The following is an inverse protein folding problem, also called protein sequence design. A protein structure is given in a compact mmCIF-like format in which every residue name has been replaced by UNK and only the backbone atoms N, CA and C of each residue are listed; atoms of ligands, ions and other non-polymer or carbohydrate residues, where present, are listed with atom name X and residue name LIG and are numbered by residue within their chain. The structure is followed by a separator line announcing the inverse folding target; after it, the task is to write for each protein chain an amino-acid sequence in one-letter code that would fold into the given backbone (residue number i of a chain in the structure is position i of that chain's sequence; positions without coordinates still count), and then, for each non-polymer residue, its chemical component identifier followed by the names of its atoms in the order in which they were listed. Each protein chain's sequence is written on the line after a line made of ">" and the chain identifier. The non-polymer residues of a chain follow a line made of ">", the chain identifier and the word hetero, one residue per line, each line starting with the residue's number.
data_IF_231792392086
#
_entry.id   IF_231792392086
#
_cell.length_a   1.000
_cell.length_b   1.000
_cell.length_c   1.000
_cell.angle_alpha   90.00
_cell.angle_beta   90.00
_cell.angle_gamma   90.00
#
_symmetry.space_group_name_H-M   'P 1'
#
loop_
_entity.id
_entity.type
_entity.pdbx_description
1 polymer ?
#
# COMPACT_ATOMS: atom_id res chain seq x y z
N UNK A 1 4.96 -37.74 18.29
CA UNK A 1 3.94 -37.11 17.88
C UNK A 1 3.75 -35.25 18.43
N UNK A 2 4.47 -34.76 18.28
CA UNK A 2 4.56 -33.07 18.36
C UNK A 2 4.39 -32.25 16.88
N UNK A 3 2.88 -31.65 17.70
CA UNK A 3 2.78 -30.29 16.98
C UNK A 3 3.22 -29.64 16.22
N UNK A 4 3.58 -29.23 14.65
CA UNK A 4 4.02 -28.37 14.23
C UNK A 4 2.66 -27.37 14.35
N UNK A 5 3.12 -25.93 15.72
CA UNK A 5 2.24 -25.32 15.40
C UNK A 5 2.88 -24.04 14.18
N UNK A 6 1.60 -24.21 13.40
CA UNK A 6 1.82 -23.70 12.01
C UNK A 6 1.77 -22.34 12.28
N UNK A 7 3.05 -21.68 12.23
CA UNK A 7 3.22 -20.10 12.47
C UNK A 7 2.11 -18.99 11.93
N UNK A 8 1.07 -18.79 12.16
CA UNK A 8 0.12 -17.51 11.80
C UNK A 8 0.86 -17.06 11.08
N UNK A 9 0.52 -17.06 9.12
CA UNK A 9 1.08 -15.49 8.24
C UNK A 9 0.69 -14.52 8.62
N UNK A 10 1.25 -13.11 9.20
CA UNK A 10 1.44 -12.09 9.96
C UNK A 10 0.23 -11.44 8.93
N UNK A 11 0.49 -11.97 7.39
CA UNK A 11 -0.74 -10.76 6.71
C UNK A 11 -1.58 -12.27 5.76
N UNK A 12 -3.00 -11.78 5.31
CA UNK A 12 -3.86 -12.69 4.68
C UNK A 12 -3.93 -12.13 3.54
N UNK A 13 -4.00 -12.57 2.46
CA UNK A 13 -4.24 -11.76 0.99
C UNK A 13 -5.74 -12.04 0.98
N UNK A 14 -6.45 -13.03 1.57
CA UNK A 14 -7.68 -13.22 1.36
C UNK A 14 -8.49 -12.23 2.46
N UNK A 15 -8.04 -12.20 3.50
CA UNK A 15 -8.46 -11.02 4.55
C UNK A 15 -8.55 -9.71 3.63
N UNK A 16 -7.07 -9.15 3.38
CA UNK A 16 -6.92 -7.86 2.47
C UNK A 16 -7.76 -7.96 1.55
N UNK A 17 -7.98 -8.67 0.55
CA UNK A 17 -9.21 -8.58 -0.83
C UNK A 17 -10.60 -8.15 -0.23
N UNK A 18 -10.89 -9.11 0.94
CA UNK A 18 -12.23 -9.03 1.06
C UNK A 18 -12.07 -7.59 1.89
N UNK A 19 -11.37 -7.24 2.35
CA UNK A 19 -11.57 -5.78 3.17
C UNK A 19 -11.54 -4.89 2.36
N UNK A 20 -10.82 -4.99 1.22
CA UNK A 20 -11.37 -4.22 0.12
C UNK A 20 -11.96 -3.75 -0.85
N UNK A 21 -13.02 -5.24 -0.71
CA UNK A 21 -13.71 -5.38 -1.54
C UNK A 21 -13.75 -5.75 -3.09
N UNK A 22 -12.28 -6.29 -3.24
CA UNK A 22 -11.94 -6.80 -4.65
C UNK A 22 -12.39 -8.22 -5.02
N UNK A 23 -13.21 -8.68 -5.69
CA UNK A 23 -13.45 -9.43 -6.98
C UNK A 23 -13.46 -10.07 -7.58
N UNK A 24 -12.20 -9.32 -8.29
CA UNK A 24 -12.09 -9.22 -9.55
C UNK A 24 -10.29 -10.96 -9.59
N UNK A 25 -9.36 -10.74 -10.82
CA UNK A 25 -8.18 -11.31 -11.13
C UNK A 25 -7.60 -11.36 -9.69
N UNK A 26 -6.83 -12.75 -9.41
CA UNK A 26 -5.36 -12.31 -8.71
C UNK A 26 -4.09 -12.71 -9.17
N UNK A 27 -4.38 -12.41 -10.85
CA UNK A 27 -3.11 -13.08 -11.54
C UNK A 27 -1.97 -11.59 -11.29
N UNK A 28 -0.70 -12.05 -11.11
CA UNK A 28 0.28 -10.74 -11.59
C UNK A 28 0.09 -10.26 -12.71
N UNK A 29 -1.03 -9.26 -13.49
CA UNK A 29 -1.20 -8.68 -13.94
C UNK A 29 -1.37 -6.96 -14.32
N UNK A 30 -1.55 -6.09 -14.86
CA UNK A 30 -1.97 -4.62 -14.83
C UNK A 30 -3.11 -4.66 -14.33
N UNK A 31 -4.49 -5.65 -14.57
CA UNK A 31 -5.54 -5.19 -14.55
C UNK A 31 -5.54 -5.73 -13.49
N UNK A 32 -5.22 -6.73 -12.87
CA UNK A 32 -5.40 -7.10 -11.23
C UNK A 32 -4.41 -5.78 -10.23
N UNK A 33 -3.89 -5.20 -10.84
CA UNK A 33 -2.78 -4.16 -10.11
C UNK A 33 -3.74 -2.70 -9.98
N UNK A 34 -4.10 -2.37 -11.20
CA UNK A 34 -5.25 -1.35 -11.33
C UNK A 34 -6.34 -1.67 -10.47
N UNK A 35 -6.85 -2.57 -10.40
CA UNK A 35 -8.36 -2.84 -9.48
C UNK A 35 -8.25 -2.73 -8.10
N UNK A 36 -7.07 -3.20 -7.73
CA UNK A 36 -6.51 -3.62 -6.36
C UNK A 36 -5.84 -2.46 -5.59
N UNK A 37 -5.73 -1.32 -6.66
CA UNK A 37 -5.16 0.24 -5.92
C UNK A 37 -5.97 0.86 -5.81
N UNK A 38 -7.23 1.05 -7.04
CA UNK A 38 -8.86 1.40 -6.79
C UNK A 38 -9.37 1.11 -5.39
N UNK A 39 -9.52 -0.11 -5.89
CA UNK A 39 -10.03 -1.14 -4.38
C UNK A 39 -9.70 -0.36 -2.89
N UNK A 40 -8.82 -0.12 -2.68
CA UNK A 40 -7.19 -0.15 -1.55
C UNK A 40 -8.00 1.60 -1.16
N UNK A 41 -7.78 2.73 -2.31
CA UNK A 41 -8.04 3.65 -2.30
C UNK A 41 -9.55 4.16 -1.49
N UNK A 42 -10.35 3.60 -2.28
CA UNK A 42 -11.86 3.12 -1.86
C UNK A 42 -12.38 2.84 -0.58
N UNK A 43 -11.33 2.26 -0.10
CA UNK A 43 -12.03 1.29 1.20
C UNK A 43 -11.18 1.71 2.66
N UNK A 44 -10.27 1.89 2.36
CA UNK A 44 -9.08 1.85 3.85
C UNK A 44 -8.71 3.97 4.15
N UNK A 45 -9.30 4.38 4.83
CA UNK A 45 -9.19 6.02 4.93
C UNK A 45 -7.97 6.18 5.22
N UNK A 46 -7.50 7.47 4.47
CA UNK A 46 -6.29 8.04 5.30
C UNK A 46 -6.22 8.43 6.56
N UNK A 47 -5.46 8.35 7.38
CA UNK A 47 -5.27 9.09 9.07
C UNK A 47 -4.10 9.52 9.48
N UNK A 48 -3.87 10.26 10.49
CA UNK A 48 -3.00 10.30 11.39
C UNK A 48 -3.33 10.71 13.16
N UNK A 49 -4.60 9.75 13.45
CA UNK A 49 -5.20 10.08 14.42
C UNK A 49 -4.07 9.17 15.89
N UNK A 50 -3.28 8.01 15.63
CA UNK A 50 -2.03 7.71 16.39
C UNK A 50 -1.38 8.53 16.23
N UNK A 51 -0.80 9.36 15.66
CA UNK A 51 0.47 10.46 16.05
C UNK A 51 -0.69 11.60 16.63
N UNK A 52 -1.10 11.95 16.25
CA UNK A 52 -2.01 13.09 16.84
C UNK A 52 -2.33 12.79 18.13
N UNK A 53 -2.39 11.38 18.84
CA UNK A 53 -2.16 10.65 20.11
C UNK A 53 -0.88 11.14 20.73
N UNK A 54 0.01 11.35 19.98
CA UNK A 54 1.33 10.96 20.76
C UNK A 54 2.42 9.78 20.24
N UNK A 55 1.75 9.15 19.29
CA UNK A 55 1.80 7.69 19.28
C UNK A 55 2.85 7.73 18.17
N UNK A 56 3.93 7.01 18.16
CA UNK A 56 4.10 6.28 16.36
C UNK A 56 3.67 4.98 15.77
N UNK A 57 3.19 5.19 14.85
CA UNK A 57 2.03 3.98 14.12
C UNK A 57 3.41 2.62 13.90
N UNK A 58 2.89 1.33 14.26
CA UNK A 58 3.57 0.28 14.11
C UNK A 58 3.81 0.10 12.66
N UNK A 59 4.32 -0.46 11.76
CA UNK A 59 4.70 -0.71 10.41
C UNK A 59 4.66 -2.41 10.16
N UNK A 60 4.99 -3.17 11.70
CA UNK A 60 4.73 -4.00 11.71
C UNK A 60 3.63 -5.11 11.09
N UNK A 61 3.60 -5.94 9.73
CA UNK A 61 2.55 -6.25 9.10
C UNK A 61 1.21 -6.91 10.03
N UNK A 62 1.47 -7.72 11.18
CA UNK A 62 0.60 -7.66 12.43
C UNK A 62 -0.05 -7.21 12.58
N UNK A 63 0.77 -5.86 12.78
CA UNK A 63 0.01 -4.70 13.46
C UNK A 63 -0.92 -4.08 12.61
N UNK A 64 -0.41 -3.64 11.91
CA UNK A 64 -1.04 -3.17 10.23
C UNK A 64 -2.56 -3.79 9.29
N UNK A 65 -2.27 -5.71 9.70
CA UNK A 65 -3.50 -6.32 9.29
C UNK A 65 -4.53 -5.93 10.45
N UNK A 66 -4.18 -6.03 11.80
CA UNK A 66 -5.20 -5.80 13.05
C UNK A 66 -5.69 -4.28 12.46
N UNK A 67 -4.98 -3.35 12.33
CA UNK A 67 -5.16 -1.71 12.17
C UNK A 67 -6.12 -1.55 11.27
N UNK A 68 -5.76 -2.05 10.15
CA UNK A 68 -6.25 -1.55 8.54
C UNK A 68 -7.13 -2.79 7.87
N UNK A 69 -6.91 -3.96 8.28
CA UNK A 69 -7.65 -5.35 7.79
C UNK A 69 -8.85 -5.33 8.78
N UNK A 70 -8.60 -5.58 9.94
CA UNK A 70 -9.38 -6.10 11.15
C UNK A 70 -10.27 -4.49 11.88
N UNK A 71 -9.48 -3.75 11.88
CA UNK A 71 -9.96 -2.72 12.26
C UNK A 71 -11.16 -1.72 12.01
N UNK A 72 -11.84 -1.96 10.51
CA UNK A 72 -12.69 -1.43 10.04
C UNK A 72 -12.49 0.04 10.06
N UNK A 73 -13.10 0.37 11.10
CA UNK A 73 -13.32 1.67 10.98
C UNK A 73 -12.00 3.04 11.27
N UNK A 74 -10.95 2.17 11.07
CA UNK A 74 -9.55 2.77 11.44
C UNK A 74 -8.51 2.61 9.94
N UNK A 75 -7.74 3.64 9.69
CA UNK A 75 -7.15 4.13 8.94
C UNK A 75 -5.79 4.14 9.25
N UNK A 76 -4.52 4.34 8.36
CA UNK A 76 -3.35 4.79 8.61
C UNK A 76 -2.55 6.18 7.64
N UNK A 77 -1.49 6.20 7.44
CA UNK A 77 -0.90 7.34 6.39
C UNK A 77 -0.23 6.63 5.20
N UNK A 78 0.86 7.35 4.73
CA UNK A 78 1.57 6.76 3.29
C UNK A 78 2.55 5.45 3.50
N UNK A 79 3.10 5.53 5.25
CA UNK A 79 4.03 4.01 5.27
C UNK A 79 3.02 3.00 5.57
N UNK A 80 2.08 3.25 6.40
CA UNK A 80 1.27 2.13 6.88
C UNK A 80 0.47 1.56 5.99
N UNK A 81 0.05 2.53 4.67
CA UNK A 81 -0.89 2.32 3.17
C UNK A 81 -0.12 1.27 2.86
N UNK A 82 1.28 1.96 2.27
CA UNK A 82 2.35 1.73 0.99
C UNK A 82 2.69 0.26 1.89
N UNK A 83 2.57 -0.21 3.33
CA UNK A 83 3.59 -1.14 3.79
C UNK A 83 2.45 -2.35 3.29
N UNK A 84 1.41 -2.62 3.89
CA UNK A 84 0.51 -2.75 3.73
C UNK A 84 -0.04 -3.97 2.18
N UNK A 85 -0.05 -2.62 1.30
CA UNK A 85 -0.06 -2.54 0.27
C UNK A 85 0.98 -3.62 -0.66
N UNK A 86 2.03 -2.93 0.00
CA UNK A 86 3.54 -3.92 -0.84
C UNK A 86 3.25 -5.45 -0.67
N UNK A 87 2.71 -5.82 0.91
CA UNK A 87 2.92 -6.90 1.12
C UNK A 87 1.77 -7.68 0.34
N UNK A 88 0.83 -7.24 -0.04
CA UNK A 88 -0.77 -7.22 -0.79
C UNK A 88 -0.30 -7.94 -2.37
N UNK A 89 0.73 -6.97 -3.14
CA UNK A 89 1.17 -7.07 -4.32
C UNK A 89 2.27 -8.04 -4.30
N UNK A 90 3.10 -8.33 -3.20
CA UNK A 90 4.03 -9.40 -3.28
C UNK A 90 3.83 -10.92 -3.18
N UNK A 91 2.57 -10.92 -2.66
CA UNK A 91 1.30 -11.82 -2.27
C UNK A 91 0.49 -12.11 -3.75
N UNK A 92 0.69 -11.57 -4.04
CA UNK A 92 -0.62 -11.48 -5.89
C UNK A 92 0.74 -11.97 -6.64
N UNK A 93 1.78 -11.75 -6.30
CA UNK A 93 3.20 -12.33 -7.21
C UNK A 93 3.64 -11.43 -7.80
N UNK A 94 3.48 -9.79 -7.74
CA UNK A 94 3.87 -8.56 -8.38
C UNK A 94 5.20 -8.17 -7.71
N UNK A 95 6.53 -7.81 -8.44
CA UNK A 95 7.94 -7.43 -7.38
C UNK A 95 7.94 -6.19 -7.36
N UNK A 96 8.13 -5.91 -5.80
CA UNK A 96 7.82 -4.38 -5.18
C UNK A 96 8.91 -4.01 -5.09
N UNK A 97 9.70 -2.77 -5.22
CA UNK A 97 10.37 -1.54 -4.98
C UNK A 97 9.76 -0.66 -3.91
N UNK A 98 10.17 -0.43 -2.80
CA UNK A 98 9.85 0.38 -1.86
C UNK A 98 10.54 1.21 -2.06
N UNK A 99 9.71 2.92 -2.46
CA UNK A 99 10.64 4.55 -2.65
C UNK A 99 9.99 5.19 -1.67
N UNK A 100 11.14 6.29 -1.71
CA UNK A 100 10.53 7.41 -0.71
C UNK A 100 10.95 8.64 -1.95
N UNK A 101 9.48 9.80 -1.52
CA UNK A 101 9.47 10.90 -2.28
C UNK A 101 9.46 12.35 -1.11
N UNK A 102 9.38 13.10 -2.15
CA UNK A 102 9.05 14.93 -1.00
C UNK A 102 7.92 15.03 -1.55
N UNK A 103 7.06 15.10 -0.66
CA UNK A 103 5.02 15.98 -1.37
C UNK A 103 5.46 17.63 -1.42
N UNK A 104 5.22 18.04 -2.87
CA UNK A 104 6.01 19.44 -3.20
C UNK A 104 4.60 20.19 -3.18
N UNK A 105 3.51 19.27 -2.62
CA UNK A 105 2.17 19.89 -2.72
C UNK A 105 2.30 21.46 -1.60
N UNK A 106 2.09 22.56 -2.25
CA UNK A 106 2.01 23.74 -1.66
C UNK A 106 3.60 24.29 -1.13
N UNK A 107 4.99 23.53 -1.85
CA UNK A 107 6.41 23.98 -1.47
C UNK A 107 7.18 24.81 -2.68
N UNK A 108 7.45 26.17 -2.13
CA UNK A 108 8.57 26.37 -3.29
C UNK A 108 9.40 26.19 -4.36
N UNK A 109 9.76 25.17 -3.75
CA UNK A 109 10.72 24.35 -3.87
C UNK A 109 11.02 22.74 -2.97
N UNK A 110 11.50 22.03 -4.13
CA UNK A 110 11.41 20.37 -3.71
C UNK A 110 12.08 20.50 -2.32
N UNK A 111 13.58 20.76 -2.50
CA UNK A 111 13.84 20.53 -1.77
C UNK A 111 13.78 21.27 -0.30
N UNK A 112 13.15 22.07 -0.11
CA UNK A 112 12.32 22.59 1.05
C UNK A 112 11.69 21.21 2.08
N UNK A 113 11.02 20.19 1.37
CA UNK A 113 10.56 19.47 2.02
C UNK A 113 11.12 17.79 1.97
N UNK A 114 11.10 17.23 3.25
CA UNK A 114 11.70 16.07 3.38
C UNK A 114 11.27 14.31 2.39
N UNK A 115 12.28 13.87 2.18
CA UNK A 115 11.57 12.40 1.62
C UNK A 115 10.66 11.44 2.90
N UNK A 116 9.60 11.92 3.00
CA UNK A 116 8.54 11.20 4.10
C UNK A 116 7.46 10.82 3.45
N UNK A 117 7.23 10.51 2.19
CA UNK A 117 6.32 9.94 1.48
C UNK A 117 6.65 8.52 0.91
N UNK A 118 5.64 7.07 1.37
CA UNK A 118 6.36 6.01 0.70
C UNK A 118 5.55 5.70 -0.85
N UNK A 119 6.41 5.63 -1.66
CA UNK A 119 5.03 5.22 -2.52
C UNK A 119 6.17 3.90 -3.39
N UNK A 120 5.17 3.34 -4.51
CA UNK A 120 6.05 1.35 -4.39
C UNK A 120 6.27 1.78 -6.60
N UNK A 121 7.25 1.23 -6.44
CA UNK A 121 7.77 1.08 -8.13
C UNK A 121 7.23 -0.69 -8.08
N UNK A 122 6.04 -1.12 -9.24
CA UNK A 122 5.60 -2.38 -9.31
C UNK A 122 6.04 -3.14 -10.43
N UNK A 123 6.57 -3.97 -10.77
CA UNK A 123 6.88 -4.51 -11.87
C UNK A 123 5.99 -6.08 -11.76
N UNK A 124 5.40 -5.97 -12.76
CA UNK A 124 4.15 -7.00 -13.54
C UNK A 124 4.53 -8.08 -14.20
N UNK A 125 5.00 -8.98 -14.08
CA UNK A 125 5.52 -10.14 -14.69
C UNK A 125 4.96 -10.01 -16.01
N UNK A 126 6.08 -9.62 -17.43
CA UNK A 126 6.03 -9.94 -18.93
C UNK A 126 5.69 -8.88 -19.34
N UNK A 127 5.04 -7.62 -18.14
CA UNK A 127 4.93 -6.85 -18.79
C UNK A 127 6.44 -5.77 -18.75
N UNK A 128 6.25 -4.90 -19.80
CA UNK A 128 7.83 -4.32 -20.02
C UNK A 128 8.08 -2.95 -19.47
N UNK A 129 6.97 -2.25 -18.66
CA UNK A 129 7.19 -1.36 -17.93
C UNK A 129 7.20 -1.44 -16.58
N UNK A 130 8.13 -0.82 -15.75
CA UNK A 130 7.30 -0.69 -14.25
C UNK A 130 6.69 0.44 -13.85
N UNK A 131 6.20 0.16 -13.24
CA UNK A 131 4.45 0.99 -12.29
C UNK A 131 5.01 1.61 -11.27
N UNK A 132 4.80 3.26 -11.19
CA UNK A 132 4.56 4.19 -10.05
C UNK A 132 3.14 3.70 -9.46
N UNK A 133 2.86 3.43 -8.25
CA UNK A 133 1.55 2.45 -7.42
C UNK A 133 1.76 3.57 -5.57
N UNK A 134 0.73 3.86 -5.64
CA UNK A 134 0.56 4.49 -4.26
C UNK A 134 -1.17 4.96 -4.15
N UNK A 135 -1.06 3.72 -2.94
CA UNK A 135 -2.44 4.13 -1.92
C UNK A 135 -2.13 4.83 -0.82
N UNK A 136 -1.05 5.62 -0.29
CA UNK A 136 -1.19 6.46 0.91
C UNK A 136 -0.53 7.88 1.00
N UNK A 137 -1.01 8.43 -0.12
CA UNK A 137 -0.85 9.76 -0.70
C UNK A 137 -1.84 10.43 0.57
N UNK A 138 -3.63 10.27 0.18
CA UNK A 138 -4.63 10.78 1.01
C UNK A 138 -5.15 11.86 0.62
N UNK A 139 -4.91 12.66 -0.42
CA UNK A 139 -5.16 14.09 -0.32
C UNK A 139 -5.28 13.82 -1.91
N UNK A 140 -5.61 15.65 -2.54
CA UNK A 140 -5.83 15.99 -3.83
C UNK A 140 -4.52 15.64 -4.42
N UNK A 141 -4.74 14.92 -5.57
CA UNK A 141 -3.40 14.62 -6.31
C UNK A 141 -2.71 13.22 -6.59
N UNK A 142 -3.71 11.93 -5.45
CA UNK A 142 -3.47 10.81 -5.27
C UNK A 142 -3.93 9.77 -6.19
N UNK A 143 -3.16 9.33 -7.47
CA UNK A 143 -2.98 8.35 -7.79
C UNK A 143 -4.31 7.18 -8.15
N UNK A 144 -5.50 7.39 -8.77
CA UNK A 144 -6.40 6.47 -8.73
C UNK A 144 -5.32 5.33 -9.56
N UNK A 145 -5.12 5.34 -10.11
CA UNK A 145 -4.22 4.13 -10.89
C UNK A 145 -2.76 4.20 -11.00
N UNK A 146 -2.30 2.91 -11.23
CA UNK A 146 -0.75 2.73 -11.22
C UNK A 146 -0.17 3.61 -13.17
N UNK A 147 0.71 4.65 -12.31
CA UNK A 147 1.15 5.03 -13.92
C UNK A 147 2.38 4.42 -14.61
N UNK A 148 2.46 4.14 -15.25
CA UNK A 148 3.54 3.92 -15.82
C UNK A 148 4.96 4.63 -16.02
N UNK A 149 6.24 4.18 -15.20
CA UNK A 149 7.19 4.81 -14.95
C UNK A 149 8.10 4.73 -16.35
N UNK A 150 8.00 5.72 -17.24
CA UNK A 150 8.81 5.99 -18.33
C UNK A 150 10.33 6.65 -17.70
N UNK A 151 11.33 5.96 -18.37
CA UNK A 151 12.67 7.34 -18.51
C UNK A 151 12.52 8.07 -20.13
N UNK A 152 12.24 9.34 -20.19
CA UNK A 152 12.46 9.61 -21.01
C UNK A 152 13.64 10.40 -21.48
#
# INVERSE_FOLDING_TARGET
>A
MSESARTATPFSLDAYLERIGWEGGRQPDVATLRGVQLAHLRAVPFENLDALGGRAPSLDLSDLTAKLVHGRRRGGYCYEHNTLFAAALEALGVRVTRLTARVVVGADRFEDRPRTHMALLAEVPGDPLPYLADVGFGAVGSLLEPVPLIAA
#
